data_IF_677427161263
#
_entry.id   IF_677427161263
#
_cell.length_a   1.000
_cell.length_b   1.000
_cell.length_c   1.000
_cell.angle_alpha   90.00
_cell.angle_beta   90.00
_cell.angle_gamma   90.00
#
_symmetry.space_group_name_H-M   'P 1'
#
loop_
_entity.id
_entity.type
_entity.pdbx_description
1 polymer ?
#
# COMPACT_ATOMS: atom_id res chain seq x y z
N UNK A 1 -2.83 -10.77 -2.58
CA UNK A 1 -2.92 -9.23 -3.60
C UNK A 1 -2.17 -8.15 -2.91
N UNK A 2 -1.30 -7.33 -3.69
CA UNK A 2 0.07 -6.41 -3.02
C UNK A 2 -0.61 -5.23 -3.78
N UNK A 3 -0.13 -4.58 -2.56
CA UNK A 3 -0.59 -3.06 -2.71
C UNK A 3 0.89 -1.73 -1.92
N UNK A 4 0.84 -0.95 -2.42
CA UNK A 4 1.63 -0.18 -1.67
C UNK A 4 0.48 1.26 -1.02
N UNK A 5 0.11 1.18 0.18
CA UNK A 5 -0.12 1.95 0.99
C UNK A 5 1.05 3.07 1.49
N UNK A 6 0.31 4.45 0.95
CA UNK A 6 0.73 5.33 1.54
C UNK A 6 0.08 6.46 2.85
N UNK A 7 0.42 7.11 3.65
CA UNK A 7 -0.40 7.77 4.53
C UNK A 7 0.40 9.42 4.99
N UNK A 8 -0.05 9.98 4.64
CA UNK A 8 0.25 11.17 5.81
C UNK A 8 -0.53 11.65 6.25
N UNK A 9 -0.75 12.04 7.85
CA UNK A 9 -0.94 12.41 8.80
C UNK A 9 -1.19 13.98 8.58
N UNK A 10 -2.70 14.39 8.74
CA UNK A 10 -3.06 15.84 8.32
C UNK A 10 -3.99 16.31 9.80
N UNK A 11 -3.18 16.18 10.87
CA UNK A 11 -4.15 16.48 12.51
C UNK A 11 -3.93 17.81 12.41
N UNK A 12 -4.87 18.71 12.76
CA UNK A 12 -5.18 19.91 12.76
C UNK A 12 -3.99 20.26 13.98
N UNK A 13 -3.69 21.45 13.64
CA UNK A 13 -2.59 21.99 14.51
C UNK A 13 -3.41 22.54 15.65
N UNK A 14 -4.27 23.04 15.93
CA UNK A 14 -5.33 23.65 16.79
C UNK A 14 -5.95 22.22 17.84
N UNK A 15 -5.52 20.72 17.61
CA UNK A 15 -5.80 19.59 18.22
C UNK A 15 -5.03 20.07 19.59
N UNK A 16 -5.64 19.14 20.55
CA UNK A 16 -4.59 18.68 21.86
C UNK A 16 -3.47 17.33 21.22
N UNK A 17 -2.38 17.40 21.81
CA UNK A 17 -1.56 16.15 21.69
C UNK A 17 -1.96 15.01 22.82
N UNK A 18 -2.46 15.17 23.53
CA UNK A 18 -3.59 14.35 24.20
C UNK A 18 -4.34 13.51 23.89
N UNK A 19 -4.98 13.93 22.94
CA UNK A 19 -6.70 13.50 22.30
C UNK A 19 -5.78 12.48 20.98
N UNK A 20 -5.27 12.53 20.71
CA UNK A 20 -4.11 12.56 19.84
C UNK A 20 -3.01 11.05 19.31
N UNK A 21 -2.27 11.59 20.80
CA UNK A 21 -1.88 10.80 21.43
C UNK A 21 -1.68 8.65 21.43
N UNK A 22 -3.24 8.69 21.71
CA UNK A 22 -3.70 7.71 21.91
C UNK A 22 -3.86 6.66 20.90
N UNK A 23 -4.66 7.89 20.39
CA UNK A 23 -5.06 7.11 18.80
C UNK A 23 -3.44 6.75 17.66
N UNK A 24 -2.85 7.48 17.74
CA UNK A 24 -1.65 7.50 16.83
C UNK A 24 -0.91 6.13 17.51
N UNK A 25 -1.04 5.49 18.87
CA UNK A 25 -0.79 4.43 19.58
C UNK A 25 -1.08 3.18 19.37
N UNK A 26 -2.68 3.44 19.33
CA UNK A 26 -2.94 2.21 18.41
C UNK A 26 -3.02 2.10 17.42
N UNK A 27 -2.77 3.29 16.53
CA UNK A 27 -2.42 2.55 14.95
C UNK A 27 -1.18 2.20 14.94
N UNK A 28 -0.38 2.09 15.54
CA UNK A 28 0.97 1.99 15.27
C UNK A 28 1.15 0.06 16.08
N UNK A 29 0.09 0.01 17.05
CA UNK A 29 -0.19 -1.39 17.89
C UNK A 29 -1.02 -2.38 16.78
N UNK A 30 -2.06 -1.60 16.03
CA UNK A 30 -2.50 -2.32 14.77
C UNK A 30 -1.62 -2.81 13.37
N UNK A 31 -0.75 -1.25 13.06
CA UNK A 31 0.02 -2.26 11.65
C UNK A 31 0.68 -2.99 12.61
N UNK A 32 1.46 -2.97 13.32
CA UNK A 32 2.48 -3.56 14.46
C UNK A 32 1.66 -5.38 14.38
N UNK A 33 0.48 -5.54 14.28
CA UNK A 33 -0.42 -6.68 14.58
C UNK A 33 -0.03 -7.17 12.97
N UNK A 34 -0.77 -6.42 11.93
CA UNK A 34 -0.95 -6.88 10.81
C UNK A 34 0.58 -7.31 10.01
N UNK A 35 1.70 -6.68 10.60
CA UNK A 35 3.01 -7.29 10.48
C UNK A 35 3.43 -8.50 10.44
N UNK A 36 2.68 -8.76 12.03
CA UNK A 36 2.99 -10.44 12.28
C UNK A 36 1.51 -10.94 11.52
N UNK A 37 0.64 -10.97 11.61
CA UNK A 37 -0.11 -11.75 10.51
C UNK A 37 0.59 -11.97 8.90
N UNK A 38 1.33 -11.01 8.83
CA UNK A 38 2.12 -11.06 7.39
C UNK A 38 1.06 -10.40 6.11
N UNK A 39 0.35 -9.79 6.87
CA UNK A 39 -0.50 -8.71 6.12
C UNK A 39 0.13 -7.23 5.70
N UNK A 40 1.17 -7.33 6.47
CA UNK A 40 1.97 -6.08 5.92
C UNK A 40 3.21 -7.11 5.41
N UNK A 41 3.94 -7.15 4.39
CA UNK A 41 5.22 -7.50 3.99
C UNK A 41 5.88 -6.67 4.49
N UNK A 42 6.54 -5.38 4.59
CA UNK A 42 7.11 -4.35 4.75
C UNK A 42 7.07 -2.59 4.83
N UNK A 43 7.38 -1.98 5.58
CA UNK A 43 7.41 -0.94 5.66
C UNK A 43 7.61 -0.23 6.72
N UNK A 44 6.87 1.40 6.78
CA UNK A 44 7.39 1.61 8.32
C UNK A 44 7.40 3.01 8.48
N UNK A 45 7.71 3.96 9.09
CA UNK A 45 7.05 5.58 9.43
C UNK A 45 8.89 6.62 8.59
N UNK A 46 8.23 7.00 7.70
CA UNK A 46 9.52 8.10 6.98
C UNK A 46 10.37 8.92 7.72
N UNK A 47 11.26 8.62 8.95
CA UNK A 47 11.68 9.30 9.58
C UNK A 47 11.53 10.71 9.43
N UNK A 48 11.59 11.86 10.56
CA UNK A 48 11.67 13.16 10.18
C UNK A 48 10.40 13.90 10.27
N UNK A 49 9.02 12.98 8.99
CA UNK A 49 8.12 12.86 8.67
C UNK A 49 6.77 12.68 9.51
N UNK A 50 5.63 13.05 8.90
CA UNK A 50 4.14 12.04 9.37
C UNK A 50 3.85 11.48 8.56
N UNK A 51 4.69 10.66 7.63
CA UNK A 51 4.33 10.12 6.19
C UNK A 51 5.01 9.11 7.01
N UNK A 52 4.06 7.75 6.41
CA UNK A 52 4.22 6.33 6.33
C UNK A 52 3.81 5.42 4.98
N UNK A 53 4.58 4.14 4.99
CA UNK A 53 4.59 3.74 3.47
C UNK A 53 4.58 2.04 4.06
N UNK A 54 3.79 1.34 3.89
CA UNK A 54 3.61 0.06 3.67
C UNK A 54 3.11 -0.97 2.90
N UNK A 55 3.94 -1.96 2.45
CA UNK A 55 3.40 -2.77 1.26
C UNK A 55 2.01 -3.78 2.03
N UNK A 56 0.84 -3.90 1.75
CA UNK A 56 0.07 -4.34 2.06
C UNK A 56 -0.33 -5.88 1.27
N UNK A 57 -0.40 -7.19 2.08
CA UNK A 57 -0.22 -8.84 1.04
C UNK A 57 -2.00 -9.07 1.53
N UNK A 58 -3.29 -8.80 1.10
CA UNK A 58 -4.45 -9.34 1.85
C UNK A 58 -5.28 -10.14 0.16
N UNK A 59 -6.47 -10.51 0.74
CA UNK A 59 -7.05 -11.53 -0.63
C UNK A 59 -7.99 -10.59 -1.47
N UNK A 60 -8.35 -9.74 -0.78
CA UNK A 60 -8.98 -8.36 -1.78
C UNK A 60 -8.99 -6.66 -1.61
N UNK A 61 -9.47 -6.18 -2.45
CA UNK A 61 -9.52 -4.95 -2.24
C UNK A 61 -10.64 -4.64 -1.64
N UNK A 62 -11.10 -5.16 -0.93
CA UNK A 62 -12.53 -5.01 0.22
C UNK A 62 -12.03 -5.39 1.46
N UNK A 63 -11.36 -6.15 1.85
CA UNK A 63 -10.18 -6.42 2.53
C UNK A 63 -9.35 -5.14 3.38
N UNK A 64 -8.95 -4.52 2.00
CA UNK A 64 -7.29 -3.50 2.29
C UNK A 64 -8.56 -2.57 2.62
N UNK A 65 -9.33 -2.46 2.17
CA UNK A 65 -10.57 -1.35 3.03
C UNK A 65 -10.97 -1.36 4.05
N UNK A 66 -11.21 -2.52 4.51
CA UNK A 66 -11.74 -2.77 5.54
C UNK A 66 -10.76 -2.73 6.57
N UNK A 67 -9.45 -3.16 6.44
CA UNK A 67 -8.10 -2.90 7.17
C UNK A 67 -8.02 -1.14 7.37
N UNK A 68 -7.83 -0.31 6.40
CA UNK A 68 -7.59 0.70 5.95
C UNK A 68 -8.10 1.58 7.58
N UNK A 69 -9.80 1.70 6.49
CA UNK A 69 -10.55 2.50 7.38
C UNK A 69 -10.87 2.10 8.74
N UNK A 70 -10.20 1.15 9.56
CA UNK A 70 -9.88 0.76 10.86
C UNK A 70 -9.05 1.37 11.52
N UNK A 71 -8.22 1.58 10.96
CA UNK A 71 -7.53 2.70 11.81
C UNK A 71 -7.29 4.26 12.96
N UNK A 72 -7.83 4.02 13.61
CA UNK A 72 -8.16 5.10 15.03
C UNK A 72 -7.66 6.03 14.27
N UNK A 73 -6.81 6.55 13.49
CA UNK A 73 -6.21 7.95 12.66
C UNK A 73 -6.67 8.28 11.43
N UNK A 74 -7.59 6.84 10.33
CA UNK A 74 -8.38 7.38 9.38
C UNK A 74 -8.59 8.65 8.69
N UNK A 75 -9.19 9.03 9.99
CA UNK A 75 -9.90 10.77 9.05
C UNK A 75 -9.48 11.84 9.73
N UNK A 76 -7.42 11.22 9.98
CA UNK A 76 -6.94 12.32 10.28
C UNK A 76 -5.53 11.98 8.88
N UNK A 77 -6.01 11.08 7.87
CA UNK A 77 -4.70 10.86 7.23
C UNK A 77 -4.89 11.02 5.83
N UNK A 78 -4.33 11.33 5.40
CA UNK A 78 -4.57 11.11 3.60
C UNK A 78 -3.61 10.08 3.14
N UNK A 79 -4.96 8.98 2.37
CA UNK A 79 -4.01 7.80 2.24
C UNK A 79 -4.29 7.57 0.44
N UNK A 80 -2.98 7.27 0.32
CA UNK A 80 -3.21 6.95 -1.41
C UNK A 80 -3.04 5.33 -1.48
N UNK A 81 -3.41 4.96 -2.69
CA UNK A 81 -3.25 2.82 -2.40
C UNK A 81 -3.06 3.12 -3.80
N UNK A 82 -2.30 2.25 -3.93
CA UNK A 82 -1.32 1.94 -5.25
C UNK A 82 -1.40 0.01 -5.56
N UNK A 83 -1.94 -0.35 -6.77
CA UNK A 83 -2.04 -2.21 -7.03
C UNK A 83 -0.51 -2.20 -7.47
N UNK A 84 -0.37 -3.08 -6.79
CA UNK A 84 1.02 -4.10 -6.84
C UNK A 84 1.18 -5.30 -7.91
N UNK A 85 1.89 -5.37 -9.16
CA UNK A 85 2.27 -6.57 -9.55
C UNK A 85 3.06 -7.37 -9.08
N UNK A 86 3.36 -8.65 -8.42
CA UNK A 86 4.89 -8.98 -7.98
C UNK A 86 5.60 -8.89 -9.01
N UNK A 87 7.16 -9.30 -8.24
CA UNK A 87 7.90 -9.12 -9.59
C UNK A 87 7.86 -10.73 -10.45
N UNK A 88 7.58 -11.63 -10.04
CA UNK A 88 7.12 -12.73 -11.14
C UNK A 88 6.03 -12.74 -11.80
N UNK A 89 4.86 -11.81 -11.08
CA UNK A 89 4.05 -11.61 -12.64
C UNK A 89 4.32 -10.53 -13.38
N UNK A 90 4.97 -9.72 -12.53
CA UNK A 90 5.72 -8.62 -14.05
C UNK A 90 6.47 -9.55 -15.13
N UNK A 91 7.48 -10.32 -14.62
CA UNK A 91 8.24 -11.23 -15.32
C UNK A 91 7.51 -12.39 -16.36
N UNK A 92 6.38 -12.96 -15.93
CA UNK A 92 5.17 -13.38 -16.42
C UNK A 92 4.41 -12.71 -17.76
N UNK A 93 4.22 -12.02 -17.50
CA UNK A 93 3.41 -10.86 -18.40
C UNK A 93 4.80 -9.91 -19.38
N UNK A 94 6.09 -10.35 -19.51
CA UNK A 94 7.24 -9.88 -20.19
C UNK A 94 6.89 -11.03 -21.33
N UNK A 95 7.26 -12.28 -20.42
CA UNK A 95 7.09 -13.58 -21.27
C UNK A 95 6.48 -13.57 -21.85
N UNK A 96 4.89 -13.85 -21.54
CA UNK A 96 3.47 -13.42 -22.20
C UNK A 96 3.42 -12.70 -23.64
N UNK A 97 4.18 -11.36 -23.35
CA UNK A 97 4.21 -10.32 -24.34
C UNK A 97 5.16 -10.89 -25.61
N UNK A 98 6.93 -11.03 -25.02
CA UNK A 98 7.65 -11.72 -26.00
C UNK A 98 7.13 -12.66 -26.91
N UNK A 99 6.24 -13.47 -26.31
CA UNK A 99 5.38 -14.33 -27.43
C UNK A 99 4.59 -14.18 -28.09
N UNK A 100 3.99 -13.20 -27.74
CA UNK A 100 2.68 -12.68 -28.54
C UNK A 100 3.24 -12.10 -29.80
N UNK A 101 4.35 -11.21 -29.06
CA UNK A 101 5.06 -10.38 -30.53
C UNK A 101 6.18 -11.13 -31.41
N UNK A 102 6.73 -12.40 -30.87
CA UNK A 102 6.95 -13.28 -32.02
C UNK A 102 6.09 -13.75 -32.97
N UNK A 103 5.06 -13.90 -32.83
CA UNK A 103 3.86 -14.40 -33.55
C UNK A 103 3.45 -13.21 -34.83
N UNK A 104 3.41 -12.09 -33.89
CA UNK A 104 2.92 -10.83 -35.23
C UNK A 104 3.74 -10.02 -35.54
N UNK A 105 5.31 -10.36 -36.17
CA UNK A 105 5.93 -10.00 -37.30
C UNK A 105 6.39 -7.98 -36.72
N UNK A 106 6.68 -8.02 -35.45
CA UNK A 106 7.50 -6.81 -35.06
C UNK A 106 6.98 -5.27 -35.39
N UNK A 107 5.96 -5.03 -35.07
CA UNK A 107 6.30 -3.40 -34.71
C UNK A 107 6.06 -3.06 -33.61
N UNK A 108 6.95 -2.00 -33.57
CA UNK A 108 7.40 -0.90 -32.43
C UNK A 108 6.10 -0.85 -31.69
N UNK A 109 6.11 -1.11 -30.27
CA UNK A 109 4.35 -1.14 -29.59
C UNK A 109 4.92 -1.03 -28.00
N UNK A 110 4.11 0.13 -27.64
CA UNK A 110 3.71 0.28 -26.04
C UNK A 110 4.00 -0.77 -25.34
N UNK A 111 4.46 -0.32 -23.55
CA UNK A 111 4.97 -1.87 -22.81
C UNK A 111 3.59 -1.87 -22.65
N UNK A 112 3.15 -3.05 -22.01
CA UNK A 112 1.75 -3.96 -21.66
C UNK A 112 1.20 -3.25 -20.48
N UNK A 113 0.26 -2.35 -20.57
CA UNK A 113 -0.37 -1.99 -19.60
C UNK A 113 -1.36 -2.81 -18.40
N UNK A 114 -1.41 -3.34 -17.37
CA UNK A 114 -1.55 -4.39 -16.78
C UNK A 114 -3.37 -3.59 -16.79
#
# INVERSE_FOLDING_TARGET
MLFLVTSESKVPPSMPMEEITPKLRETWELLGRWEKEGKIVGGGRVAGTHMAYFVANVTSTEELDRLITSSPMYDYMDVEVLPLVSISGALEQLTEWEQHRSQQGGQQGRWPSS
#
